data_IF_299518527489
#
_entry.id   IF_299518527489
#
_cell.length_a   1.000
_cell.length_b   1.000
_cell.length_c   1.000
_cell.angle_alpha   90.00
_cell.angle_beta   90.00
_cell.angle_gamma   90.00
#
_symmetry.space_group_name_H-M   'P 1'
#
loop_
_entity.id
_entity.type
_entity.pdbx_description
1 polymer ?
#
# COMPACT_ATOMS: atom_id res chain seq x y z
N UNK A 1 -11.05 -2.55 -25.40
CA UNK A 1 -11.47 -1.18 -24.05
C UNK A 1 -11.69 -2.20 -22.11
N UNK A 2 -10.89 -2.02 -21.75
CA UNK A 2 -10.54 -1.73 -20.38
C UNK A 2 -11.60 -1.66 -19.38
N UNK A 3 -12.63 -2.34 -18.78
CA UNK A 3 -13.65 -2.03 -18.25
C UNK A 3 -13.35 -1.01 -16.99
N UNK A 4 -13.29 -0.19 -16.77
CA UNK A 4 -12.60 1.25 -15.39
C UNK A 4 -13.35 -0.23 -14.27
N UNK A 5 -12.36 -0.47 -13.37
CA UNK A 5 -12.46 -1.28 -12.10
C UNK A 5 -13.39 -0.80 -11.02
N UNK A 6 -14.31 -1.39 -10.86
CA UNK A 6 -15.84 -0.57 -10.38
C UNK A 6 -15.32 0.00 -8.96
N UNK A 7 -14.19 0.17 -8.43
CA UNK A 7 -13.66 0.98 -8.43
C UNK A 7 -13.22 2.33 -8.33
N UNK A 8 -13.16 2.63 -9.64
CA UNK A 8 -13.03 3.88 -10.09
C UNK A 8 -14.43 4.49 -9.99
N UNK A 9 -15.22 3.97 -10.54
CA UNK A 9 -16.65 4.26 -10.95
C UNK A 9 -17.36 4.97 -9.41
N UNK A 10 -16.63 4.76 -8.12
CA UNK A 10 -17.76 4.92 -6.90
C UNK A 10 -16.28 6.35 -6.55
N UNK A 11 -15.57 6.77 -7.32
CA UNK A 11 -14.79 7.78 -7.15
C UNK A 11 -15.28 9.26 -7.23
N UNK A 12 -16.14 9.30 -8.61
CA UNK A 12 -16.05 10.86 -8.84
C UNK A 12 -17.25 11.28 -7.52
N UNK A 13 -16.07 12.29 -7.07
CA UNK A 13 -16.79 13.54 -6.20
C UNK A 13 -17.73 14.46 -7.31
N UNK A 14 -18.66 14.07 -6.99
CA UNK A 14 -19.77 15.28 -7.36
C UNK A 14 -19.79 16.26 -6.51
N UNK A 15 -20.27 17.22 -7.39
CA UNK A 15 -20.07 18.66 -6.64
C UNK A 15 -21.38 18.39 -5.56
N UNK A 16 -22.46 17.85 -5.93
CA UNK A 16 -23.73 17.24 -4.71
C UNK A 16 -23.23 16.33 -3.86
N UNK A 17 -22.01 15.20 -4.21
CA UNK A 17 -21.46 14.91 -3.05
C UNK A 17 -20.55 15.48 -2.00
N UNK A 18 -19.87 16.44 -2.95
CA UNK A 18 -19.04 17.61 -2.11
C UNK A 18 -20.04 18.23 -1.02
N UNK A 19 -21.10 18.79 -1.37
CA UNK A 19 -21.66 19.83 -0.43
C UNK A 19 -22.47 18.69 0.40
N UNK A 20 -22.80 17.72 0.37
CA UNK A 20 -23.55 16.96 1.23
C UNK A 20 -22.72 16.15 1.97
N UNK A 21 -21.48 16.07 2.00
CA UNK A 21 -20.37 15.48 2.71
C UNK A 21 -19.92 16.78 3.64
N UNK A 22 -19.75 18.05 3.22
CA UNK A 22 -19.59 19.43 4.28
C UNK A 22 -20.80 19.33 5.26
N UNK A 23 -21.80 19.08 4.84
CA UNK A 23 -22.94 19.25 5.94
C UNK A 23 -23.10 18.04 6.87
N UNK A 24 -22.39 17.22 6.72
CA UNK A 24 -22.15 15.83 7.52
C UNK A 24 -20.74 16.43 8.27
N UNK A 25 -19.86 16.98 7.73
CA UNK A 25 -18.52 17.01 8.47
C UNK A 25 -19.10 18.59 9.44
N UNK A 26 -19.46 19.09 9.13
CA UNK A 26 -19.86 20.19 10.42
C UNK A 26 -20.94 19.55 10.95
N UNK A 27 -22.09 18.60 10.99
CA UNK A 27 -22.82 18.05 11.90
C UNK A 27 -21.80 16.96 13.12
N UNK A 28 -20.78 16.18 12.87
CA UNK A 28 -19.75 15.73 13.31
C UNK A 28 -18.66 16.60 13.77
N UNK A 29 -18.52 17.56 13.28
CA UNK A 29 -17.40 18.58 14.22
C UNK A 29 -18.46 19.36 15.46
N UNK A 30 -19.92 19.29 15.24
CA UNK A 30 -20.35 19.61 16.21
C UNK A 30 -21.19 18.99 17.13
N UNK A 31 -20.00 17.58 17.38
CA UNK A 31 -20.16 16.39 17.96
C UNK A 31 -21.46 15.38 17.54
N UNK A 32 -21.59 15.17 17.07
CA UNK A 32 -23.02 14.13 15.97
C UNK A 32 -21.98 12.87 15.65
N UNK A 33 -22.12 11.84 16.41
CA UNK A 33 -21.82 10.41 15.99
C UNK A 33 -21.96 10.52 14.35
N UNK A 34 -20.69 9.58 13.74
CA UNK A 34 -20.25 9.79 12.53
C UNK A 34 -21.45 9.14 11.73
N UNK A 35 -21.83 7.99 12.28
CA UNK A 35 -22.79 6.89 11.42
C UNK A 35 -24.36 7.77 11.48
N UNK A 36 -25.02 8.60 13.01
CA UNK A 36 -25.59 9.28 12.80
C UNK A 36 -25.98 10.24 12.18
N UNK A 37 -24.52 11.37 11.53
CA UNK A 37 -24.60 12.48 10.97
C UNK A 37 -24.79 12.11 8.88
N UNK A 38 -24.02 10.80 8.69
CA UNK A 38 -24.49 9.85 7.52
C UNK A 38 -25.84 9.56 7.65
N UNK A 39 -26.35 8.61 8.07
CA UNK A 39 -27.74 8.55 8.08
C UNK A 39 -28.69 9.88 7.76
N UNK A 40 -28.35 11.13 8.72
CA UNK A 40 -29.66 11.54 8.40
C UNK A 40 -29.27 12.53 6.72
N UNK A 41 -28.45 12.16 6.19
CA UNK A 41 -27.82 12.73 4.74
C UNK A 41 -27.71 11.70 3.81
N UNK A 42 -29.00 10.81 3.30
CA UNK A 42 -28.77 9.66 2.11
C UNK A 42 -28.79 10.19 0.60
N UNK A 43 -27.91 9.27 0.03
CA UNK A 43 -27.93 9.79 -1.45
C UNK A 43 -28.53 8.70 -2.32
N UNK A 44 -28.30 9.10 -3.67
CA UNK A 44 -28.78 7.96 -4.09
C UNK A 44 -28.12 6.70 -4.31
N UNK A 45 -29.23 5.67 -3.77
CA UNK A 45 -28.43 4.37 -3.94
C UNK A 45 -27.30 3.75 -2.75
N UNK A 46 -27.60 4.89 -1.59
CA UNK A 46 -27.41 4.89 -0.02
C UNK A 46 -26.58 5.73 0.97
N UNK A 47 -25.73 6.01 1.39
CA UNK A 47 -25.11 7.07 2.08
C UNK A 47 -23.46 7.12 1.22
N UNK A 48 -23.09 8.35 1.75
CA UNK A 48 -22.06 9.11 1.62
C UNK A 48 -20.70 7.91 2.18
N UNK A 49 -20.06 7.74 1.51
CA UNK A 49 -18.46 6.98 2.47
C UNK A 49 -17.96 7.83 3.02
N UNK A 50 -17.10 7.52 3.71
CA UNK A 50 -16.44 7.47 4.84
C UNK A 50 -15.08 8.06 3.53
N UNK A 51 -14.63 7.55 2.45
CA UNK A 51 -13.52 8.19 1.90
C UNK A 51 -13.70 9.61 1.28
N UNK A 52 -15.59 9.42 0.55
CA UNK A 52 -15.80 11.14 0.19
C UNK A 52 -15.89 12.19 1.41
N UNK A 53 -16.12 11.65 2.89
CA UNK A 53 -16.07 12.52 3.85
C UNK A 53 -14.30 13.08 4.03
N UNK A 54 -13.56 11.78 4.30
CA UNK A 54 -12.09 12.77 4.24
C UNK A 54 -11.85 13.14 2.74
N UNK A 55 -11.99 13.19 1.53
CA UNK A 55 -12.08 13.86 0.94
C UNK A 55 -12.23 15.33 1.00
N UNK A 56 -13.70 15.56 1.44
CA UNK A 56 -14.26 16.56 1.05
C UNK A 56 -13.27 17.59 2.63
N UNK A 57 -13.03 17.08 3.54
CA UNK A 57 -12.10 17.24 4.86
C UNK A 57 -10.63 18.05 4.15
N UNK A 58 -10.29 16.83 3.31
CA UNK A 58 -8.71 17.91 3.19
C UNK A 58 -8.92 18.51 2.20
N UNK A 59 -10.02 19.11 1.52
CA UNK A 59 -10.05 19.94 0.13
C UNK A 59 -10.64 21.15 1.38
N UNK A 60 -10.93 20.94 2.25
CA UNK A 60 -11.74 22.33 3.36
C UNK A 60 -10.50 22.66 3.77
N UNK A 61 -9.28 21.71 3.97
CA UNK A 61 -8.44 22.48 5.18
C UNK A 61 -6.86 23.03 3.66
N UNK A 62 -6.86 22.44 2.50
CA UNK A 62 -6.17 23.12 1.52
C UNK A 62 -6.37 24.31 1.49
N UNK A 63 -7.94 24.27 1.21
CA UNK A 63 -8.74 25.69 0.98
C UNK A 63 -8.24 26.80 1.82
N UNK A 64 -8.02 26.84 3.09
CA UNK A 64 -7.85 27.20 4.24
C UNK A 64 -9.02 27.60 4.61
N UNK A 65 -9.98 27.33 4.31
CA UNK A 65 -11.83 27.17 5.32
C UNK A 65 -11.72 26.34 6.16
N UNK A 66 -10.89 25.39 6.74
CA UNK A 66 -10.81 25.00 7.81
C UNK A 66 -9.18 24.73 8.22
N UNK A 67 -9.25 24.69 9.68
CA UNK A 67 -7.77 24.28 10.10
C UNK A 67 -8.02 22.63 10.65
N UNK A 68 -6.88 22.26 10.41
CA UNK A 68 -6.74 21.16 10.26
C UNK A 68 -7.01 20.45 11.63
N UNK A 69 -7.74 19.23 12.20
CA UNK A 69 -8.22 18.68 12.87
C UNK A 69 -7.70 17.22 13.26
N UNK A 70 -6.97 16.78 13.91
CA UNK A 70 -6.26 15.58 13.52
C UNK A 70 -7.81 14.70 14.19
N UNK A 71 -8.14 15.22 15.29
CA UNK A 71 -9.50 14.54 15.98
C UNK A 71 -10.77 14.34 15.51
N UNK A 72 -10.96 15.25 14.05
CA UNK A 72 -12.20 14.93 13.28
C UNK A 72 -11.79 14.05 12.59
N UNK A 73 -10.54 13.96 11.77
CA UNK A 73 -9.99 13.34 10.78
C UNK A 73 -9.90 11.27 11.24
N UNK A 74 -9.40 11.58 12.18
CA UNK A 74 -9.87 10.36 12.84
C UNK A 74 -11.08 9.53 12.96
N UNK A 75 -12.35 10.40 13.91
CA UNK A 75 -13.56 10.03 13.28
C UNK A 75 -14.49 9.35 12.19
N UNK A 76 -13.76 10.15 11.31
CA UNK A 76 -14.56 10.07 9.66
C UNK A 76 -13.16 9.06 8.78
N UNK A 77 -12.06 8.72 9.86
CA UNK A 77 -11.65 7.41 8.96
C UNK A 77 -11.96 6.34 8.90
N UNK A 78 -11.94 5.49 7.73
CA UNK A 78 -12.30 4.12 7.54
C UNK A 78 -11.26 3.31 8.42
N UNK A 79 -11.78 2.29 8.72
CA UNK A 79 -10.98 1.16 9.78
C UNK A 79 -10.05 1.99 10.44
N UNK A 80 -9.92 2.41 11.76
CA UNK A 80 -8.96 3.18 12.22
C UNK A 80 -7.62 2.72 12.96
N UNK A 81 -8.07 1.34 13.30
CA UNK A 81 -7.16 0.25 14.09
C UNK A 81 -6.05 -0.03 13.07
N UNK A 82 -6.40 0.45 11.64
CA UNK A 82 -5.00 -0.04 10.67
C UNK A 82 -3.88 0.99 10.91
N UNK A 83 -3.58 1.90 11.71
CA UNK A 83 -2.75 2.92 12.10
C UNK A 83 -2.81 3.27 13.27
N UNK A 84 -3.13 2.55 14.57
CA UNK A 84 -2.47 3.21 15.55
C UNK A 84 -1.51 3.29 15.99
N UNK A 85 -0.77 2.45 15.34
CA UNK A 85 0.85 2.64 16.33
C UNK A 85 1.47 3.40 14.78
N UNK A 86 1.00 4.08 14.03
CA UNK A 86 1.49 5.67 13.42
C UNK A 86 2.39 4.94 12.39
N UNK A 87 2.25 3.63 12.12
CA UNK A 87 2.91 3.01 11.06
C UNK A 87 2.25 2.61 10.31
N UNK A 88 1.91 2.58 8.65
CA UNK A 88 1.04 2.25 8.13
C UNK A 88 1.50 0.91 6.98
N UNK A 89 1.07 -0.31 7.05
CA UNK A 89 1.65 -1.52 6.37
C UNK A 89 1.22 -1.28 4.87
N UNK A 90 1.97 -1.20 3.80
CA UNK A 90 1.72 -1.06 2.37
C UNK A 90 2.38 -2.72 1.92
N UNK A 91 1.22 -3.68 1.48
CA UNK A 91 1.88 -5.22 1.14
C UNK A 91 1.84 -4.91 -0.32
N UNK A 92 2.91 -5.46 -0.98
CA UNK A 92 3.12 -5.99 -2.37
C UNK A 92 3.36 -7.20 -2.66
N UNK A 93 2.92 -7.93 -3.90
CA UNK A 93 3.27 -9.66 -3.80
C UNK A 93 4.20 -9.04 -5.09
N UNK A 94 5.39 -10.32 -5.00
CA UNK A 94 6.46 -10.54 -5.86
C UNK A 94 5.45 -11.49 -7.39
N UNK A 95 5.99 -11.74 -8.66
CA UNK A 95 5.73 -12.16 -9.64
C UNK A 95 5.63 -13.50 -9.35
N UNK A 96 5.00 -14.55 -10.04
CA UNK A 96 5.00 -16.06 -10.26
C UNK A 96 6.58 -16.31 -10.32
N UNK A 97 7.04 -17.51 -9.29
CA UNK A 97 8.30 -17.89 -9.52
C UNK A 97 8.62 -19.40 -8.92
N UNK A 98 9.33 -20.07 -9.08
CA UNK A 98 9.20 -21.75 -8.65
C UNK A 98 9.66 -21.64 -7.54
N UNK A 99 9.06 -21.78 -6.78
CA UNK A 99 9.32 -21.98 -5.31
C UNK A 99 10.23 -23.56 -5.66
N UNK A 100 11.26 -23.94 -4.29
CA UNK A 100 12.24 -24.93 -4.41
C UNK A 100 11.35 -26.09 -2.99
N UNK A 101 10.71 -25.10 -2.77
CA UNK A 101 9.71 -26.09 -1.54
C UNK A 101 8.69 -26.96 -2.08
N UNK A 102 8.63 -28.46 -1.71
CA UNK A 102 7.55 -29.52 -1.92
C UNK A 102 6.29 -29.71 -1.03
N UNK A 103 5.61 -28.60 -0.59
CA UNK A 103 4.77 -28.47 0.45
C UNK A 103 3.31 -28.91 -0.26
N UNK A 104 2.60 -29.77 0.33
CA UNK A 104 1.22 -30.64 0.27
C UNK A 104 0.33 -29.21 0.36
N UNK A 105 -0.01 -28.48 1.15
CA UNK A 105 -1.04 -27.81 1.92
C UNK A 105 -0.97 -26.25 0.52
N UNK A 106 -0.06 -26.13 0.46
CA UNK A 106 0.43 -24.94 -0.09
C UNK A 106 -0.46 -24.80 -1.96
N UNK A 107 -1.41 -24.06 -2.03
CA UNK A 107 -2.46 -23.72 -3.05
C UNK A 107 -1.10 -23.15 -4.42
N UNK A 108 -1.25 -23.56 -5.50
CA UNK A 108 -0.25 -23.45 -7.04
C UNK A 108 -1.57 -23.17 -7.83
N UNK A 109 -1.67 -22.03 -7.90
CA UNK A 109 -2.29 -21.08 -9.00
C UNK A 109 -1.64 -21.12 -9.87
N UNK A 110 -2.20 -20.68 -11.53
CA UNK A 110 -1.37 -20.50 -12.60
C UNK A 110 -1.51 -18.77 -12.67
N UNK A 111 -0.07 -18.48 -12.73
CA UNK A 111 0.03 -17.22 -12.68
C UNK A 111 -0.07 -16.37 -11.39
N UNK A 112 0.00 -17.20 -10.48
CA UNK A 112 0.04 -16.44 -9.08
C UNK A 112 1.52 -17.27 -8.21
N UNK A 113 2.10 -15.80 -7.70
CA UNK A 113 3.34 -16.97 -6.49
C UNK A 113 2.60 -17.80 -5.81
N UNK A 114 3.83 -18.80 -5.29
CA UNK A 114 2.99 -19.99 -4.21
C UNK A 114 2.54 -20.09 -2.98
N UNK A 115 1.24 -20.33 -2.84
CA UNK A 115 0.66 -19.81 -1.52
C UNK A 115 -0.67 -19.05 -1.51
N UNK A 116 -0.44 -18.14 -2.77
CA UNK A 116 -1.06 -16.75 -2.88
C UNK A 116 -2.74 -17.15 -4.06
N UNK A 117 -3.72 -16.84 -3.49
CA UNK A 117 -4.60 -16.85 -4.34
C UNK A 117 -5.03 -15.37 -5.59
N UNK A 118 -5.62 -15.68 -6.71
CA UNK A 118 -6.10 -14.49 -7.20
C UNK A 118 -7.14 -13.63 -6.88
N UNK A 119 -8.31 -14.13 -6.01
CA UNK A 119 -9.38 -13.18 -5.54
C UNK A 119 -9.04 -13.02 -3.88
N UNK A 120 -7.86 -12.78 -3.91
CA UNK A 120 -7.38 -12.81 -2.12
C UNK A 120 -6.93 -10.98 -2.57
N UNK A 121 -7.51 -9.94 -1.57
CA UNK A 121 -7.99 -8.71 -1.36
C UNK A 121 -5.88 -8.07 -2.03
N UNK A 122 -5.07 -8.59 -1.77
CA UNK A 122 -3.64 -8.59 -2.18
C UNK A 122 -3.22 -8.80 -3.11
N UNK A 123 -3.59 -10.31 -3.51
CA UNK A 123 -3.44 -10.59 -4.80
C UNK A 123 -3.73 -10.31 -5.88
N UNK A 124 -5.05 -9.81 -5.78
CA UNK A 124 -6.04 -9.03 -7.06
C UNK A 124 -5.39 -7.57 -7.37
N UNK A 125 -4.96 -6.76 -6.43
CA UNK A 125 -4.44 -6.10 -6.56
C UNK A 125 -3.09 -5.93 -7.63
N UNK A 126 -2.31 -6.97 -7.04
CA UNK A 126 -0.72 -7.15 -7.53
C UNK A 126 -0.93 -7.59 -9.00
N UNK A 127 -1.95 -8.64 -9.08
CA UNK A 127 -2.62 -8.68 -11.01
C UNK A 127 -3.07 -7.90 -11.30
N UNK A 128 -3.80 -7.08 -11.03
CA UNK A 128 -4.53 -5.45 -11.69
C UNK A 128 -3.17 -4.94 -12.05
N UNK A 129 -2.27 -4.88 -11.42
CA UNK A 129 -0.63 -4.26 -11.76
C UNK A 129 0.03 -5.06 -12.22
N UNK A 130 0.09 -6.08 -13.02
CA UNK A 130 0.67 -7.08 -13.68
C UNK A 130 1.86 -7.48 -12.90
N UNK A 131 2.04 -7.47 -11.42
CA UNK A 131 3.39 -7.63 -10.15
C UNK A 131 4.00 -6.67 -10.54
N UNK A 132 3.88 -5.47 -11.20
CA UNK A 132 5.13 -4.13 -10.91
C UNK A 132 5.08 -3.74 -9.60
N UNK A 133 5.86 -3.61 -9.02
CA UNK A 133 6.57 -3.23 -7.72
C UNK A 133 6.16 -1.60 -7.52
N UNK A 134 6.53 -0.83 -8.04
CA UNK A 134 6.35 0.52 -8.36
C UNK A 134 4.59 0.85 -8.20
N UNK A 135 4.07 0.69 -9.47
CA UNK A 135 2.58 0.22 -9.56
C UNK A 135 1.64 -0.29 -8.30
N UNK A 136 2.24 -0.88 -7.94
CA UNK A 136 1.68 -1.56 -6.62
C UNK A 136 1.59 -0.59 -5.29
N UNK A 137 2.80 -0.08 -4.86
CA UNK A 137 2.56 0.99 -3.96
C UNK A 137 2.36 2.26 -4.45
N UNK A 138 2.37 2.56 -5.50
CA UNK A 138 1.74 3.74 -5.66
C UNK A 138 0.38 3.72 -5.67
N UNK A 139 0.01 2.90 -5.74
CA UNK A 139 -1.58 2.80 -5.90
C UNK A 139 -1.88 2.68 -4.62
N UNK A 140 -1.44 2.05 -3.86
CA UNK A 140 -1.46 1.25 -2.50
C UNK A 140 -1.75 2.65 -1.33
N UNK A 141 -0.30 3.46 -1.32
CA UNK A 141 -0.71 4.82 -1.23
C UNK A 141 -1.57 5.83 -1.28
N UNK A 142 -1.83 6.16 -2.47
CA UNK A 142 -3.06 6.78 -2.97
C UNK A 142 -4.56 6.53 -2.96
N UNK A 143 -4.46 5.16 -2.73
CA UNK A 143 -5.84 4.55 -1.71
C UNK A 143 -5.95 4.99 -0.41
N UNK A 144 -4.43 4.57 0.53
CA UNK A 144 -4.33 4.84 1.91
C UNK A 144 -5.02 6.47 2.14
N UNK A 145 -4.24 7.24 1.19
CA UNK A 145 -4.43 8.68 1.87
C UNK A 145 -5.96 9.38 1.57
N UNK A 146 -6.20 8.84 0.29
CA UNK A 146 -7.91 8.59 -0.27
C UNK A 146 -8.85 8.28 1.26
N UNK A 147 -8.22 7.65 1.41
CA UNK A 147 -9.15 7.32 3.23
C UNK A 147 -9.24 7.28 4.41
N UNK A 148 -7.40 8.39 4.26
CA UNK A 148 -7.18 9.16 5.78
C UNK A 148 -6.10 9.00 6.45
N UNK A 149 -5.68 7.73 5.84
CA UNK A 149 -4.56 6.87 6.55
C UNK A 149 -3.22 7.93 6.81
N UNK A 150 -2.70 8.08 7.55
CA UNK A 150 -1.40 8.46 7.26
C UNK A 150 -0.50 7.49 6.27
N UNK A 151 0.35 7.97 5.63
CA UNK A 151 1.69 7.74 4.84
C UNK A 151 2.67 8.10 5.19
N UNK A 152 3.28 8.93 6.08
CA UNK A 152 4.85 9.19 6.31
C UNK A 152 5.80 8.48 6.64
N UNK A 153 4.85 7.40 7.23
CA UNK A 153 6.03 6.23 8.43
C UNK A 153 5.66 4.68 7.38
N UNK A 154 5.72 4.01 6.65
CA UNK A 154 5.37 3.00 6.18
C UNK A 154 6.23 1.66 6.29
N UNK A 155 5.88 0.45 6.66
CA UNK A 155 6.22 -0.81 6.71
C UNK A 155 6.02 -1.55 5.46
N UNK A 156 6.79 -1.60 4.47
CA UNK A 156 6.65 -2.66 3.30
C UNK A 156 6.54 -3.94 3.57
N UNK A 157 5.47 -4.59 3.01
CA UNK A 157 5.71 -6.30 3.13
C UNK A 157 5.67 -6.40 1.49
N UNK A 158 6.96 -7.54 1.29
CA UNK A 158 6.93 -8.75 0.51
C UNK A 158 6.68 -9.57 0.48
N UNK A 159 5.32 -9.86 -0.40
CA UNK A 159 4.39 -11.08 -0.29
C UNK A 159 4.69 -12.08 -1.08
N UNK A 160 4.65 -13.25 -1.57
CA UNK A 160 4.78 -13.96 -2.48
C UNK A 160 5.14 -15.22 -1.79
N UNK A 161 5.91 -16.11 -2.78
CA UNK A 161 6.69 -17.32 -2.92
C UNK A 161 8.10 -17.59 -1.99
N UNK A 162 9.29 -18.24 -2.16
CA UNK A 162 10.10 -18.19 -1.39
C UNK A 162 10.74 -16.89 -1.85
N UNK A 163 10.83 -16.02 -0.89
CA UNK A 163 11.82 -15.02 -1.68
C UNK A 163 13.33 -14.83 -1.89
N UNK A 164 13.85 -16.04 -0.90
CA UNK A 164 15.41 -16.29 -1.83
C UNK A 164 15.40 -16.99 -2.89
N UNK A 165 14.58 -17.94 -2.86
CA UNK A 165 14.59 -17.97 -4.46
C UNK A 165 14.61 -17.40 -6.02
N UNK A 166 14.37 -16.00 -5.53
CA UNK A 166 14.09 -15.09 -6.57
C UNK A 166 15.72 -14.88 -7.05
N UNK A 167 16.07 -14.27 -8.29
CA UNK A 167 17.13 -14.28 -8.59
C UNK A 167 17.39 -12.50 -8.30
N UNK A 168 18.97 -12.61 -7.59
CA UNK A 168 19.12 -11.46 -6.92
C UNK A 168 19.20 -10.09 -7.54
N UNK A 169 19.36 -9.68 -8.99
CA UNK A 169 19.19 -8.84 -9.44
C UNK A 169 17.85 -8.43 -9.60
N UNK A 170 16.57 -9.74 -9.76
CA UNK A 170 14.79 -9.50 -9.84
C UNK A 170 14.43 -8.74 -7.94
N UNK A 171 15.51 -9.17 -7.12
CA UNK A 171 15.16 -8.84 -5.52
C UNK A 171 15.59 -7.04 -5.04
N UNK A 172 16.88 -7.06 -6.36
CA UNK A 172 17.17 -5.60 -6.06
C UNK A 172 16.55 -4.67 -6.74
N UNK A 173 16.26 -5.04 -8.26
CA UNK A 173 15.14 -4.13 -8.85
C UNK A 173 13.84 -4.25 -8.04
N UNK A 174 13.26 -4.94 -7.25
CA UNK A 174 12.22 -5.24 -6.92
C UNK A 174 11.39 -4.23 -5.78
N UNK A 175 12.75 -4.51 -4.51
CA UNK A 175 13.14 -3.58 -4.23
C UNK A 175 12.92 -2.33 -3.99
N UNK A 176 14.13 -1.36 -5.28
CA UNK A 176 14.41 -0.16 -5.62
C UNK A 176 13.37 0.14 -6.28
N UNK A 177 12.21 -0.71 -6.84
CA UNK A 177 11.06 0.09 -7.74
C UNK A 177 9.98 0.57 -6.48
N UNK A 178 10.00 -0.22 -5.37
CA UNK A 178 9.02 0.08 -4.24
C UNK A 178 9.75 1.42 -3.68
N UNK A 179 11.03 1.67 -3.64
CA UNK A 179 11.32 2.42 -2.55
C UNK A 179 11.10 3.99 -3.20
N UNK A 180 11.07 3.60 -5.09
CA UNK A 180 11.26 4.70 -5.72
C UNK A 180 9.70 5.41 -5.56
N UNK A 181 8.79 4.28 -5.87
CA UNK A 181 7.32 4.65 -5.61
C UNK A 181 6.97 5.52 -4.32
N UNK A 182 7.60 5.14 -3.32
CA UNK A 182 7.62 6.34 -1.82
C UNK A 182 8.27 7.22 -1.85
N UNK A 183 9.44 7.25 -2.65
CA UNK A 183 10.29 8.78 -2.78
C UNK A 183 9.46 9.20 -3.55
N UNK A 184 8.41 9.34 -4.40
CA UNK A 184 7.96 9.59 -5.53
C UNK A 184 8.46 10.37 -6.80
N UNK A 185 7.64 11.72 -7.73
CA UNK A 185 8.38 12.11 -8.54
C UNK A 185 9.35 12.78 -8.47
N UNK A 186 10.56 12.60 -8.68
CA UNK A 186 11.62 13.68 -8.41
C UNK A 186 11.83 13.88 -9.72
N UNK A 187 11.85 15.57 -10.29
CA UNK A 187 12.32 15.83 -11.36
C UNK A 187 13.79 15.88 -11.52
N UNK A 188 14.82 15.70 -10.35
CA UNK A 188 16.12 15.85 -10.03
C UNK A 188 17.09 13.96 -10.45
N UNK A 189 16.09 13.34 -10.38
CA UNK A 189 16.13 12.02 -10.41
C UNK A 189 16.62 11.23 -11.82
N UNK A 190 17.55 10.84 -11.96
CA UNK A 190 17.33 10.32 -13.88
C UNK A 190 16.52 9.50 -13.63
N UNK A 191 16.09 9.13 -14.81
CA UNK A 191 14.63 8.05 -14.96
C UNK A 191 15.07 6.64 -14.69
N UNK A 192 14.38 6.12 -14.07
CA UNK A 192 15.29 4.55 -13.45
C UNK A 192 15.28 3.43 -14.86
N UNK A 193 15.84 2.42 -15.18
CA UNK A 193 15.71 2.31 -16.15
C UNK A 193 14.64 1.26 -15.78
N UNK A 194 13.51 0.86 -16.61
CA UNK A 194 12.44 -0.20 -16.59
C UNK A 194 12.39 -0.94 -17.15
N UNK A 195 13.54 -2.14 -17.33
CA UNK A 195 13.64 -3.14 -17.40
C UNK A 195 13.47 -4.15 -16.52
N UNK A 196 12.62 -5.47 -16.42
CA UNK A 196 12.95 -6.07 -15.08
C UNK A 196 14.37 -6.72 -14.94
N UNK A 197 14.89 -6.74 -13.48
CA UNK A 197 15.88 -6.91 -13.21
C UNK A 197 17.16 -5.66 -13.67
N UNK A 198 18.29 -5.81 -13.35
CA UNK A 198 19.68 -5.25 -13.05
C UNK A 198 19.87 -4.59 -11.88
N UNK A 199 21.05 -4.50 -11.69
CA UNK A 199 21.61 -4.36 -10.28
C UNK A 199 22.32 -2.50 -10.08
N UNK A 200 21.98 -1.84 -9.02
CA UNK A 200 23.02 -0.49 -9.13
C UNK A 200 21.59 0.52 -8.69
N UNK A 201 21.78 1.39 -8.51
CA UNK A 201 20.59 2.56 -7.88
C UNK A 201 20.13 2.26 -6.79
N UNK A 202 19.73 1.54 -6.20
CA UNK A 202 18.94 0.74 -4.46
C UNK A 202 19.76 1.76 -3.68
N UNK A 203 21.27 1.79 -3.36
CA UNK A 203 21.42 2.91 -2.67
C UNK A 203 21.23 4.21 -2.73
N UNK A 204 21.18 4.59 -3.80
CA UNK A 204 20.50 6.51 -4.23
C UNK A 204 19.05 5.91 -3.96
N UNK A 205 18.19 5.10 -3.97
CA UNK A 205 16.65 4.92 -3.41
C UNK A 205 16.66 4.76 -2.02
N UNK A 206 17.41 4.75 -1.33
CA UNK A 206 17.62 4.12 -0.14
C UNK A 206 17.53 5.87 0.32
N UNK A 207 18.81 6.16 0.12
CA UNK A 207 19.53 7.72 0.51
C UNK A 207 17.69 9.08 0.23
N UNK A 208 17.81 8.60 -0.81
CA UNK A 208 16.19 9.36 -1.27
C UNK A 208 15.15 9.28 -0.33
N UNK A 209 14.51 7.83 0.11
CA UNK A 209 13.96 7.39 0.96
C UNK A 209 14.28 8.51 2.70
N UNK A 210 15.20 8.48 3.25
CA UNK A 210 15.36 8.54 4.50
C UNK A 210 14.98 10.02 4.66
N UNK A 211 15.01 11.10 3.94
CA UNK A 211 14.03 12.42 3.58
C UNK A 211 12.63 12.30 3.32
N UNK A 212 12.53 11.26 2.56
CA UNK A 212 10.97 11.09 1.63
C UNK A 212 10.06 11.47 2.67
N UNK A 213 8.47 12.14 1.69
CA UNK A 213 7.35 11.95 2.47
C UNK A 213 6.52 10.81 2.96
N UNK A 214 6.92 9.76 2.40
CA UNK A 214 6.64 8.22 2.57
C UNK A 214 8.34 7.60 3.14
N UNK A 215 8.27 7.24 4.30
CA UNK A 215 9.52 6.87 4.56
C UNK A 215 9.33 5.36 4.93
N UNK A 216 9.82 4.79 4.27
CA UNK A 216 10.19 3.31 4.63
C UNK A 216 11.18 2.73 6.39
N UNK A 217 10.21 2.56 7.17
CA UNK A 217 10.45 2.44 8.53
C UNK A 217 10.90 0.62 8.76
N UNK A 218 10.65 0.16 7.77
CA UNK A 218 10.91 -1.32 8.15
C UNK A 218 10.28 -2.01 6.40
N UNK A 219 11.27 -3.17 6.09
CA UNK A 219 10.85 -4.14 5.24
C UNK A 219 10.91 -5.21 5.91
N UNK A 220 9.62 -6.04 5.19
CA UNK A 220 9.70 -7.43 5.51
C UNK A 220 9.87 -8.16 4.59
N UNK A 221 10.41 -9.20 4.20
CA UNK A 221 10.24 -10.53 3.49
C UNK A 221 9.98 -11.59 3.93
N UNK A 222 8.83 -12.62 3.58
CA UNK A 222 8.55 -13.57 3.61
C UNK A 222 9.73 -15.08 2.81
N UNK A 223 9.79 -15.47 3.49
CA UNK A 223 10.78 -17.03 3.12
C UNK A 223 11.20 -18.51 3.77
N UNK A 224 11.39 -19.10 3.14
CA UNK A 224 11.45 -20.60 3.78
C UNK A 224 12.57 -20.44 5.31
N UNK A 225 12.96 -21.38 5.90
CA UNK A 225 13.42 -21.63 7.43
C UNK A 225 14.43 -21.90 6.55
N UNK A 226 14.72 -23.13 5.83
CA UNK A 226 16.21 -23.80 4.93
C UNK A 226 17.00 -22.91 4.34
N UNK A 227 16.04 -21.40 3.81
CA UNK A 227 16.91 -20.61 3.24
C UNK A 227 17.45 -19.96 3.38
N UNK A 228 17.41 -19.65 4.93
CA UNK A 228 17.82 -18.56 5.93
C UNK A 228 19.74 -18.74 6.57
N UNK A 229 20.89 -18.09 5.42
CA UNK A 229 22.05 -18.20 5.49
C UNK A 229 22.65 -17.19 6.03
N UNK A 230 23.74 -17.14 6.58
CA UNK A 230 24.77 -15.89 7.12
C UNK A 230 24.83 -14.75 5.74
N UNK A 231 24.95 -15.69 4.52
CA UNK A 231 25.36 -14.78 3.34
C UNK A 231 23.70 -14.04 2.95
N UNK A 232 22.86 -15.16 2.69
CA UNK A 232 21.59 -14.33 2.78
C UNK A 232 21.06 -13.55 3.52
N UNK A 233 21.30 -13.36 5.03
CA UNK A 233 21.45 -12.68 5.52
C UNK A 233 21.71 -10.99 5.68
N UNK A 234 23.40 -11.27 5.15
CA UNK A 234 24.21 -10.19 4.74
C UNK A 234 23.23 -9.74 3.20
N UNK A 235 22.74 -9.74 2.63
CA UNK A 235 22.18 -9.69 1.37
C UNK A 235 20.71 -9.17 1.61
N UNK A 236 19.86 -9.72 2.74
CA UNK A 236 18.50 -8.89 3.13
C UNK A 236 18.86 -7.67 4.05
N UNK A 237 20.09 -7.38 4.32
CA UNK A 237 20.78 -6.56 5.02
C UNK A 237 20.72 -5.12 3.91
N UNK A 238 21.79 -5.42 3.25
CA UNK A 238 21.80 -5.16 1.83
C UNK A 238 20.48 -4.19 0.69
N UNK A 239 19.43 -5.08 1.24
CA UNK A 239 18.36 -5.13 0.41
C UNK A 239 17.55 -3.72 1.06
N UNK A 240 18.18 -3.33 2.86
CA UNK A 240 17.20 -2.92 3.67
C UNK A 240 15.97 -3.30 4.24
N UNK A 241 16.44 -5.23 4.08
CA UNK A 241 15.31 -5.91 5.11
C UNK A 241 15.24 -6.01 6.63
N UNK A 242 14.11 -5.41 7.29
CA UNK A 242 14.41 -5.16 8.89
C UNK A 242 14.05 -6.02 9.59
N UNK A 243 12.97 -7.22 8.67
CA UNK A 243 12.41 -8.07 9.41
C UNK A 243 11.81 -9.39 8.62
N UNK A 244 11.86 -10.62 9.04
CA UNK A 244 11.75 -11.76 8.18
C UNK A 244 10.64 -12.79 8.44
N UNK A 245 10.09 -12.90 8.00
CA UNK A 245 8.81 -14.02 8.71
C UNK A 245 8.86 -14.92 7.82
N UNK A 246 9.26 -16.19 8.80
CA UNK A 246 9.61 -17.71 8.47
C UNK A 246 8.36 -18.34 8.38
N UNK A 247 8.47 -18.97 7.55
CA UNK A 247 7.10 -20.18 7.55
C UNK A 247 7.52 -21.84 8.09
N UNK A 248 7.57 -21.73 9.87
CA UNK A 248 7.49 -22.35 10.27
C UNK A 248 6.46 -23.90 9.83
N UNK A 249 5.58 -23.44 9.87
CA UNK A 249 4.57 -24.34 10.24
C UNK A 249 4.21 -24.63 11.56
N UNK A 250 5.03 -25.70 11.86
CA UNK A 250 4.79 -26.43 12.80
C UNK A 250 5.83 -27.36 13.33
N UNK A 251 6.07 -27.03 15.04
CA UNK A 251 7.31 -27.53 15.51
C UNK A 251 7.54 -28.90 15.88
#
# INVERSE_FOLDING_TARGET
MVKKSTFQQLRTLTPEKLALARLVLDEVRGGRPVAEAVRRHPVKGGYISKSVLVAAYNQLVESGAWQADPGLLARIRLKPVRTLSGVTTVTVLTKPYPCPGQCIFCPDEARMPKSYLSDEPGAMRAVEHNFDPYAQVKSRLETLEAVGHPTDKIELLILGGTWSAYRRDYQEWFVRRCFEAMNGPNPSSPPFPSREGGTGGLGLAHTLNETALHRDVGLAVETRPDEITPNELAWFRHLGVTKVQMGAQSL
#
